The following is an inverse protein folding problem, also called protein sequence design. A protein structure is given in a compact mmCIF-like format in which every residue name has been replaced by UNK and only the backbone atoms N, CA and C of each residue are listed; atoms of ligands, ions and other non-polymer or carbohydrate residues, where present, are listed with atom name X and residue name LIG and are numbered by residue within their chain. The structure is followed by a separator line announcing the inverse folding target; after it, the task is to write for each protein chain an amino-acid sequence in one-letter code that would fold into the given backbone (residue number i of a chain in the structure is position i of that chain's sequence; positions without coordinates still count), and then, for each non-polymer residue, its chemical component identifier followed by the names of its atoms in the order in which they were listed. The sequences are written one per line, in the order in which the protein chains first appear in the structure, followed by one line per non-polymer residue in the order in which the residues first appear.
data_IF_051575356961
#
_entry.id   IF_051575356961
#
_cell.length_a   1.000
_cell.length_b   1.000
_cell.length_c   1.000
_cell.angle_alpha   90.00
_cell.angle_beta   90.00
_cell.angle_gamma   90.00
#
_symmetry.space_group_name_H-M   'P 1'
#
loop_
_entity.id
_entity.type
_entity.pdbx_description
1 polymer ?
#
# COMPACT_ATOMS: atom_id res chain seq x y z
N UNK A 1 -11.13 -12.30 32.97
CA UNK A 1 -12.15 -12.60 31.56
C UNK A 1 -12.48 -11.40 31.33
N UNK A 2 -13.21 -10.22 32.15
CA UNK A 2 -13.72 -9.10 31.66
C UNK A 2 -12.57 -8.45 30.35
N UNK A 3 -11.37 -8.46 31.01
CA UNK A 3 -10.44 -7.64 30.25
C UNK A 3 -10.03 -8.75 29.50
N UNK A 4 -9.63 -9.83 28.97
CA UNK A 4 -9.87 -10.60 27.73
C UNK A 4 -11.14 -10.24 26.58
N UNK A 5 -11.87 -10.08 26.82
CA UNK A 5 -13.35 -9.87 26.53
C UNK A 5 -12.96 -8.80 26.21
N UNK A 6 -12.85 -7.59 26.77
CA UNK A 6 -12.76 -6.41 26.16
C UNK A 6 -11.54 -5.97 25.14
N UNK A 7 -9.92 -7.06 25.71
CA UNK A 7 -8.73 -6.42 24.19
C UNK A 7 -9.61 -7.70 23.01
N UNK A 8 -10.34 -8.76 22.97
CA UNK A 8 -10.56 -9.42 22.29
C UNK A 8 -11.81 -8.57 21.20
N UNK A 9 -12.48 -7.71 21.66
CA UNK A 9 -13.61 -6.62 21.25
C UNK A 9 -12.66 -5.68 20.58
N UNK A 10 -11.65 -5.08 21.37
CA UNK A 10 -10.92 -4.37 20.51
C UNK A 10 -10.27 -4.63 19.56
N UNK A 11 -9.44 -5.42 19.58
CA UNK A 11 -8.27 -6.05 18.40
C UNK A 11 -9.07 -7.00 17.25
N UNK A 12 -10.44 -7.44 17.23
CA UNK A 12 -11.32 -7.53 16.34
C UNK A 12 -11.75 -6.06 15.30
N UNK A 13 -12.53 -5.33 16.44
CA UNK A 13 -12.60 -3.75 16.03
C UNK A 13 -11.53 -3.44 15.13
N UNK A 14 -10.33 -2.90 15.75
CA UNK A 14 -9.17 -2.57 15.09
C UNK A 14 -9.25 -3.14 13.78
N UNK A 15 -9.39 -4.70 13.65
CA UNK A 15 -9.13 -5.25 12.45
C UNK A 15 -10.13 -4.89 11.52
N UNK A 16 -11.32 -4.76 11.37
CA UNK A 16 -12.61 -4.64 10.63
C UNK A 16 -12.95 -3.04 10.27
N UNK A 17 -12.70 -2.07 11.50
CA UNK A 17 -12.69 -0.89 11.34
C UNK A 17 -11.83 0.53 10.53
N UNK A 18 -11.73 0.25 9.75
CA UNK A 18 -10.20 1.16 9.15
C UNK A 18 -10.47 2.95 9.32
N UNK A 19 -9.45 3.39 10.09
CA UNK A 19 -9.27 4.91 9.38
C UNK A 19 -8.46 5.49 9.10
N UNK A 20 -9.26 6.51 8.36
CA UNK A 20 -8.76 7.27 7.38
C UNK A 20 -7.70 8.74 7.63
N UNK A 21 -6.48 8.32 7.30
CA UNK A 21 -5.55 9.35 7.76
C UNK A 21 -5.14 9.99 6.76
N UNK A 22 -5.51 11.54 7.11
CA UNK A 22 -5.16 13.07 5.86
C UNK A 22 -3.60 13.14 6.38
N UNK A 23 -2.87 13.19 4.96
CA UNK A 23 -1.57 14.27 5.35
C UNK A 23 -1.26 14.60 4.20
N UNK A 24 -1.22 15.97 4.39
CA UNK A 24 -0.61 17.09 3.65
C UNK A 24 1.54 16.89 3.28
N UNK A 25 1.83 16.58 2.12
CA UNK A 25 3.34 17.21 1.66
C UNK A 25 3.54 17.78 0.71
N UNK A 26 4.32 18.61 0.74
CA UNK A 26 5.01 20.11 -0.22
C UNK A 26 6.40 18.73 -0.58
N UNK A 27 6.56 18.85 -2.13
CA UNK A 27 7.94 18.33 -2.80
C UNK A 27 8.08 19.47 -3.45
N UNK A 28 9.32 19.55 -3.89
CA UNK A 28 10.24 20.37 -4.24
C UNK A 28 10.39 20.40 -6.25
N UNK A 29 9.42 20.23 -6.48
CA UNK A 29 8.64 20.05 -8.02
C UNK A 29 7.64 20.89 -8.64
N UNK A 30 7.71 21.15 -9.93
CA UNK A 30 6.53 21.99 -9.95
C UNK A 30 5.33 20.39 -10.30
N UNK A 31 3.65 21.14 -9.88
CA UNK A 31 2.66 20.27 -10.59
C UNK A 31 1.81 20.99 -10.97
N UNK A 32 1.09 20.94 -11.81
CA UNK A 32 -0.39 21.59 -12.63
C UNK A 32 -1.13 21.60 -11.96
N UNK A 33 -1.70 20.58 -10.72
CA UNK A 33 -2.49 20.80 -9.63
C UNK A 33 -1.79 20.13 -8.26
N UNK A 34 -2.86 20.41 -7.73
CA UNK A 34 -2.31 19.32 -6.35
C UNK A 34 -3.38 17.94 -6.42
N UNK A 35 -2.60 16.89 -6.46
CA UNK A 35 -2.85 15.33 -6.55
C UNK A 35 -2.89 14.87 -4.88
N UNK A 36 -4.36 13.85 -4.96
CA UNK A 36 -4.77 13.19 -3.80
C UNK A 36 -4.61 11.82 -4.09
N UNK A 37 -3.63 11.24 -3.42
CA UNK A 37 -3.70 9.47 -3.31
C UNK A 37 -4.30 8.92 -2.06
N UNK A 38 -4.99 8.07 -2.38
CA UNK A 38 -5.48 6.60 -1.43
C UNK A 38 -4.28 5.89 -1.56
N UNK A 39 -3.75 5.49 -0.70
CA UNK A 39 -2.96 4.53 0.09
C UNK A 39 -3.24 3.70 0.53
N UNK A 40 -3.68 2.33 0.31
CA UNK A 40 -3.90 1.12 1.10
C UNK A 40 -2.57 0.43 0.99
N UNK A 41 -2.22 -0.74 1.74
CA UNK A 41 -1.52 -1.95 1.51
C UNK A 41 -2.45 -3.02 2.34
N UNK A 42 -1.75 -4.40 1.81
CA UNK A 42 -1.80 -5.57 2.82
C UNK A 42 -3.59 -5.68 2.82
N UNK A 43 -4.20 -5.78 2.01
CA UNK A 43 -5.47 -6.70 1.26
C UNK A 43 -6.03 -7.70 2.18
N UNK A 44 -4.77 -8.60 1.92
CA UNK A 44 -4.97 -9.98 2.09
C UNK A 44 -6.33 -10.51 1.64
N UNK A 45 -6.44 -10.61 0.27
CA UNK A 45 -8.02 -10.74 0.53
C UNK A 45 -7.91 -12.52 0.53
N UNK A 46 -8.92 -12.68 1.46
CA UNK A 46 -8.84 -14.47 1.66
C UNK A 46 -9.95 -15.05 2.31
N UNK A 47 -9.85 -15.63 3.40
CA UNK A 47 -10.66 -16.28 4.55
C UNK A 47 -11.24 -15.22 4.98
N UNK A 48 -10.65 -14.53 5.87
CA UNK A 48 -11.29 -13.47 7.08
C UNK A 48 -11.54 -12.34 6.18
N UNK A 49 -10.84 -11.45 4.99
CA UNK A 49 -10.49 -10.34 4.64
C UNK A 49 -11.28 -10.80 3.33
N UNK A 50 -12.34 -10.08 2.69
CA UNK A 50 -13.39 -10.39 2.06
C UNK A 50 -14.07 -8.95 0.88
N UNK A 51 -15.62 -9.51 0.49
CA UNK A 51 -16.38 -8.81 -0.20
C UNK A 51 -16.70 -7.44 0.92
N UNK A 52 -16.99 -7.44 2.08
CA UNK A 52 -17.68 -6.62 2.64
C UNK A 52 -16.66 -5.50 3.23
N UNK A 53 -14.86 -5.97 2.99
CA UNK A 53 -14.16 -4.72 3.88
C UNK A 53 -13.96 -4.41 2.29
N UNK A 54 -13.83 -5.00 0.99
CA UNK A 54 -13.95 -4.53 -0.74
C UNK A 54 -15.04 -3.40 -0.36
N UNK A 55 -16.23 -3.64 0.12
CA UNK A 55 -17.37 -2.38 -0.20
C UNK A 55 -16.90 -1.43 0.62
N UNK A 56 -16.49 -1.84 2.05
CA UNK A 56 -15.91 -0.51 2.85
C UNK A 56 -15.09 0.28 2.29
N UNK A 57 -13.71 -0.34 1.35
CA UNK A 57 -12.51 0.40 0.46
C UNK A 57 -13.09 1.30 -0.19
N UNK A 58 -14.64 0.35 -1.14
CA UNK A 58 -14.91 1.86 -2.02
C UNK A 58 -15.66 2.79 -1.65
N UNK A 59 -16.49 2.82 -0.49
CA UNK A 59 -17.45 3.30 0.01
C UNK A 59 -16.55 4.52 0.44
N UNK A 60 -14.99 4.46 1.53
CA UNK A 60 -14.29 5.33 1.76
C UNK A 60 -13.65 5.79 0.32
N UNK A 61 -12.92 5.39 -0.49
CA UNK A 61 -12.46 6.23 -1.84
C UNK A 61 -13.51 6.85 -2.28
N UNK A 62 -14.52 6.69 -2.46
CA UNK A 62 -16.04 7.14 -2.79
C UNK A 62 -16.46 8.78 -2.42
N UNK A 63 -16.07 8.44 -1.15
CA UNK A 63 -16.07 9.39 -0.28
C UNK A 63 -15.09 10.46 -0.22
N UNK A 64 -14.14 10.07 -0.62
CA UNK A 64 -12.64 10.72 -0.30
C UNK A 64 -12.19 11.63 -1.33
N UNK A 65 -12.84 10.76 -2.46
CA UNK A 65 -12.85 11.34 -3.90
C UNK A 65 -11.22 11.41 -4.02
N UNK A 66 -10.27 10.36 -4.07
CA UNK A 66 -8.85 10.60 -4.32
C UNK A 66 -8.67 10.85 -5.78
N UNK A 67 -7.15 11.60 -6.57
CA UNK A 67 -6.90 10.97 -8.09
C UNK A 67 -6.50 9.73 -8.15
N UNK A 68 -6.16 9.38 -7.50
CA UNK A 68 -5.72 7.75 -7.64
C UNK A 68 -5.52 7.22 -6.98
N UNK A 69 -5.71 5.93 -6.77
CA UNK A 69 -5.57 4.76 -5.77
C UNK A 69 -4.30 4.04 -5.82
N UNK A 70 -3.17 3.82 -5.22
CA UNK A 70 -1.83 3.04 -4.99
C UNK A 70 -2.19 2.18 -3.92
N UNK A 71 -2.62 0.26 -4.19
CA UNK A 71 -2.44 -0.65 -3.32
C UNK A 71 -0.72 -1.15 -3.53
N UNK A 72 -0.28 -0.86 -2.32
CA UNK A 72 1.50 -1.55 -1.99
C UNK A 72 1.70 -2.23 -1.42
N UNK A 73 1.39 -3.62 -2.44
CA UNK A 73 1.72 -4.95 -2.39
C UNK A 73 0.51 -5.41 -1.18
N UNK A 74 0.60 -6.77 -0.97
CA UNK A 74 0.16 -7.80 -0.62
C UNK A 74 -1.50 -8.01 -0.75
N UNK A 75 -2.03 -7.97 -1.95
CA UNK A 75 -3.27 -7.88 -2.72
C UNK A 75 -4.07 -8.97 -1.89
N UNK A 76 -3.25 -10.43 -1.97
CA UNK A 76 -3.97 -11.44 -1.81
C UNK A 76 -2.91 -12.37 -0.56
N UNK A 77 -3.79 -12.83 0.16
CA UNK A 77 -3.81 -13.72 1.52
C UNK A 77 -3.10 -15.23 0.92
N UNK A 78 -1.77 -15.23 0.73
CA UNK A 78 -1.22 -16.40 -0.29
C UNK A 78 -1.74 -17.10 -1.86
N UNK A 79 -3.31 -17.44 -1.94
CA UNK A 79 -3.59 -18.12 -2.33
C UNK A 79 -4.91 -17.26 -3.26
N UNK A 80 -5.36 -17.70 -4.41
CA UNK A 80 -6.30 -17.10 -4.99
C UNK A 80 -7.93 -17.88 -5.17
N UNK A 81 -7.71 -19.05 -3.80
CA UNK A 81 -8.81 -20.12 -3.87
C UNK A 81 -9.70 -18.90 -3.52
N UNK A 82 -9.93 -18.56 -2.41
CA UNK A 82 -10.93 -17.54 -1.88
C UNK A 82 -11.33 -16.39 -2.23
N UNK A 83 -10.51 -15.72 -2.95
CA UNK A 83 -10.57 -14.73 -3.91
C UNK A 83 -11.83 -15.10 -5.31
N UNK A 84 -11.41 -16.59 -5.72
CA UNK A 84 -12.34 -16.51 -7.07
C UNK A 84 -13.36 -17.30 -6.50
N UNK A 85 -13.64 -18.21 -4.85
CA UNK A 85 -14.41 -19.34 -4.75
C UNK A 85 -15.97 -17.72 -4.29
N UNK A 86 -15.51 -16.59 -3.90
CA UNK A 86 -16.26 -15.30 -3.47
C UNK A 86 -16.78 -14.19 -4.28
N UNK A 87 -15.92 -14.27 -5.52
CA UNK A 87 -15.90 -13.71 -6.56
C UNK A 87 -15.89 -12.32 -5.92
N UNK A 88 -14.50 -12.23 -5.34
CA UNK A 88 -13.71 -11.04 -4.91
C UNK A 88 -13.81 -9.77 -5.84
N UNK A 89 -13.32 -10.50 -7.38
CA UNK A 89 -12.74 -9.41 -8.60
C UNK A 89 -13.98 -8.48 -8.90
N UNK A 90 -15.36 -9.20 -8.71
CA UNK A 90 -16.57 -7.81 -8.96
C UNK A 90 -16.73 -6.82 -7.79
N UNK A 91 -16.03 -6.87 -6.76
CA UNK A 91 -16.25 -5.48 -5.66
C UNK A 91 -14.61 -5.14 -5.84
N UNK A 92 -13.70 -5.70 -6.15
CA UNK A 92 -12.32 -5.33 -6.45
C UNK A 92 -12.42 -4.38 -7.75
N UNK A 93 -13.12 -4.78 -8.68
CA UNK A 93 -13.40 -3.99 -9.86
C UNK A 93 -13.88 -2.80 -9.74
N UNK A 94 -14.85 -2.26 -8.85
CA UNK A 94 -14.97 -1.43 -8.57
C UNK A 94 -14.46 -0.39 -7.90
N UNK A 95 -13.63 -0.36 -7.56
CA UNK A 95 -12.48 0.48 -7.10
C UNK A 95 -11.83 1.22 -7.81
N UNK A 96 -12.27 2.65 -8.05
CA UNK A 96 -11.88 3.84 -9.25
C UNK A 96 -11.25 4.98 -8.86
N UNK A 97 -10.50 5.79 -9.67
CA UNK A 97 -9.99 6.77 -9.38
C UNK A 97 -9.71 7.99 -10.76
N UNK A 98 -9.90 8.85 -11.00
CA UNK A 98 -9.22 9.29 -12.36
C UNK A 98 -8.24 8.81 -12.85
N UNK A 99 -7.41 9.31 -12.05
CA UNK A 99 -5.84 9.16 -12.69
C UNK A 99 -5.33 7.67 -12.26
N UNK A 100 -6.52 6.65 -12.20
CA UNK A 100 -6.09 5.27 -12.26
C UNK A 100 -6.00 4.31 -10.83
N UNK A 101 -6.00 3.51 -10.58
CA UNK A 101 -5.89 2.15 -9.54
C UNK A 101 -4.35 1.27 -9.77
N UNK A 102 -3.42 1.19 -8.79
CA UNK A 102 -2.00 0.69 -9.04
C UNK A 102 -1.74 -0.28 -7.49
N UNK A 103 -1.31 -1.13 -8.66
CA UNK A 103 -0.57 -2.21 -7.38
C UNK A 103 1.05 -2.73 -7.51
N UNK A 104 1.24 -2.95 -6.38
CA UNK A 104 2.79 -3.79 -6.23
C UNK A 104 2.88 -4.69 -6.22
N UNK A 105 3.40 -5.56 -6.05
CA UNK A 105 3.80 -7.03 -5.38
C UNK A 105 3.89 -6.86 -4.01
N UNK A 106 3.51 -7.90 -2.89
CA UNK A 106 3.97 -8.08 -1.73
C UNK A 106 4.45 -9.43 -1.11
N UNK A 107 5.35 -9.96 -0.21
CA UNK A 107 5.77 -10.94 -0.01
C UNK A 107 4.53 -12.27 -0.03
N UNK A 108 3.08 -11.84 0.45
CA UNK A 108 2.05 -13.26 -0.11
C UNK A 108 1.64 -12.99 -1.39
N UNK A 109 1.96 -12.62 -2.32
CA UNK A 109 1.44 -11.73 -3.50
C UNK A 109 2.29 -13.14 -4.26
N UNK A 110 2.35 -14.63 -4.03
CA UNK A 110 3.27 -15.14 -4.44
C UNK A 110 2.89 -16.67 -5.63
N UNK A 111 1.73 -16.58 -6.45
CA UNK A 111 1.46 -16.84 -7.75
C UNK A 111 1.31 -15.45 -8.92
N UNK A 112 2.52 -14.69 -8.76
CA UNK A 112 2.49 -13.43 -9.57
C UNK A 112 1.71 -13.33 -10.94
N UNK A 113 1.76 -14.46 -11.40
CA UNK A 113 1.28 -14.56 -13.16
C UNK A 113 -0.10 -14.75 -13.05
N UNK A 114 -0.88 -15.51 -11.72
CA UNK A 114 -2.19 -15.59 -11.76
C UNK A 114 -2.90 -14.20 -11.67
N UNK A 115 -2.07 -13.69 -10.58
CA UNK A 115 -2.42 -12.47 -9.31
C UNK A 115 -2.27 -11.29 -10.75
N UNK A 116 -1.20 -11.30 -11.61
CA UNK A 116 -1.50 -10.23 -12.45
C UNK A 116 -2.79 -10.20 -13.76
N UNK A 117 -2.83 -11.85 -14.09
CA UNK A 117 -4.07 -11.92 -14.56
C UNK A 117 -5.90 -10.97 -14.12
N UNK A 118 -5.63 -11.88 -12.89
CA UNK A 118 -6.89 -12.29 -12.30
C UNK A 118 -6.83 -9.92 -12.02
N UNK A 119 -6.31 -9.66 -11.43
CA UNK A 119 -5.42 -8.25 -11.13
C UNK A 119 -5.96 -6.76 -12.54
N UNK A 120 -5.36 -7.32 -13.33
CA UNK A 120 -5.71 -6.63 -14.91
C UNK A 120 -7.24 -6.69 -15.23
N UNK A 121 -8.39 -7.68 -14.97
CA UNK A 121 -9.91 -8.00 -15.30
C UNK A 121 -10.02 -7.02 -14.32
N UNK A 122 -9.64 -6.52 -13.55
CA UNK A 122 -10.31 -5.26 -12.57
C UNK A 122 -10.22 -4.26 -13.06
N UNK A 123 -9.37 -3.85 -14.06
CA UNK A 123 -8.82 -2.52 -14.23
C UNK A 123 -7.72 -1.74 -13.88
N UNK A 124 -7.10 -2.40 -12.48
CA UNK A 124 -5.98 -2.47 -11.65
C UNK A 124 -4.55 -2.66 -12.51
N UNK A 125 -3.91 -1.84 -12.40
CA UNK A 125 -2.79 -1.42 -13.14
C UNK A 125 -1.35 -2.29 -12.37
N UNK A 126 -0.93 -3.52 -12.38
CA UNK A 126 -0.06 -4.28 -12.07
C UNK A 126 1.18 -3.29 -12.14
N UNK A 127 2.26 -2.89 -11.26
CA UNK A 127 3.83 -2.20 -11.45
C UNK A 127 5.12 -3.65 -10.89
N UNK A 128 5.61 -4.02 -12.04
CA UNK A 128 5.94 -5.16 -11.20
C UNK A 128 7.43 -5.10 -11.74
N UNK A 129 8.41 -4.40 -11.04
CA UNK A 129 9.29 -3.77 -11.53
C UNK A 129 9.05 -2.46 -13.04
N UNK A 130 8.04 -1.95 -12.99
CA UNK A 130 7.23 -0.97 -14.02
C UNK A 130 7.84 0.66 -13.53
N UNK A 131 7.21 0.66 -14.72
CA UNK A 131 6.99 2.10 -14.07
C UNK A 131 5.79 2.97 -15.07
N UNK A 132 4.57 3.87 -14.47
CA UNK A 132 3.95 4.96 -15.35
C UNK A 132 3.64 6.14 -14.76
N UNK A 133 3.60 6.86 -15.89
CA UNK A 133 3.14 8.63 -15.73
C UNK A 133 1.44 8.62 -15.56
N UNK A 134 1.34 8.88 -14.40
CA UNK A 134 -0.15 8.57 -14.10
C UNK A 134 -0.38 10.25 -14.42
N UNK A 135 -0.09 11.44 -14.79
CA UNK A 135 -0.83 12.65 -15.38
C UNK A 135 0.95 13.04 -15.99
N UNK A 136 0.92 14.49 -16.27
CA UNK A 136 1.85 15.13 -16.89
C UNK A 136 3.29 15.29 -16.00
N UNK A 137 2.85 15.37 -14.38
CA UNK A 137 3.64 15.48 -13.73
C UNK A 137 4.52 14.34 -12.35
N UNK A 138 3.69 13.35 -12.27
CA UNK A 138 3.69 12.40 -11.30
C UNK A 138 4.15 11.04 -12.40
N UNK A 139 5.27 10.40 -12.01
CA UNK A 139 5.71 9.03 -12.60
C UNK A 139 5.59 8.20 -11.28
N UNK A 140 4.49 7.30 -11.32
CA UNK A 140 4.77 5.89 -10.40
C UNK A 140 5.64 5.01 -10.36
N UNK A 141 6.76 3.98 -9.71
CA UNK A 141 7.61 3.03 -9.88
C UNK A 141 7.26 1.85 -9.27
N UNK A 142 6.93 0.81 -9.15
CA UNK A 142 6.41 -0.20 -8.69
C UNK A 142 7.61 -0.99 -8.65
N UNK A 143 7.85 -1.72 -7.37
CA UNK A 143 8.73 -2.79 -7.59
C UNK A 143 8.10 -4.36 -7.19
N UNK A 144 8.58 -5.16 -7.79
CA UNK A 144 8.55 -7.06 -7.45
C UNK A 144 9.04 -6.62 -5.77
N UNK A 145 8.12 -7.99 -5.13
CA UNK A 145 8.60 -8.00 -3.80
C UNK A 145 10.18 -8.90 -3.94
N UNK A 146 11.05 -8.83 -3.20
CA UNK A 146 12.34 -9.57 -3.08
C UNK A 146 12.24 -11.21 -2.46
N UNK A 147 10.91 -11.56 -1.65
CA UNK A 147 10.65 -12.62 -1.49
C UNK A 147 9.94 -13.37 -2.26
N UNK A 148 9.50 -12.96 -3.13
CA UNK A 148 8.63 -13.64 -4.56
C UNK A 148 9.61 -13.59 -6.00
N UNK A 149 10.20 -13.01 -5.80
CA UNK A 149 11.09 -12.41 -7.28
C UNK A 149 12.65 -12.21 -7.16
N UNK A 150 13.25 -13.34 -7.26
CA UNK A 150 14.73 -13.21 -7.16
C UNK A 150 15.40 -12.60 -8.16
N UNK A 151 14.29 -11.98 -9.15
CA UNK A 151 14.77 -11.53 -11.20
C UNK A 151 14.52 -9.93 -10.49
N UNK A 152 13.90 -9.75 -9.54
CA UNK A 152 13.91 -8.62 -9.09
C UNK A 152 14.92 -7.23 -9.37
N UNK A 153 14.58 -5.83 -9.95
CA UNK A 153 15.47 -5.06 -10.47
C UNK A 153 15.79 -4.28 -9.16
N UNK A 154 16.79 -3.48 -9.22
CA UNK A 154 17.23 -2.58 -8.33
C UNK A 154 16.73 -1.46 -8.70
N UNK A 155 16.45 -0.20 -7.64
CA UNK A 155 15.68 0.62 -7.70
C UNK A 155 16.22 1.96 -8.77
N UNK A 156 17.81 1.45 -8.54
CA UNK A 156 18.86 2.84 -8.97
C UNK A 156 18.26 2.31 -10.71
N UNK A 157 18.55 1.29 -11.08
CA UNK A 157 18.43 0.49 -12.34
C UNK A 157 16.80 1.00 -13.24
N UNK A 158 15.82 0.73 -12.19
CA UNK A 158 14.53 1.19 -12.53
C UNK A 158 14.23 3.12 -12.93
N UNK A 159 15.09 3.73 -11.89
CA UNK A 159 14.82 5.06 -11.66
C UNK A 159 15.94 5.79 -13.48
N UNK A 160 16.55 4.76 -13.76
CA UNK A 160 17.22 4.89 -15.28
C UNK A 160 16.34 5.58 -16.57
N UNK A 161 15.22 4.75 -16.18
CA UNK A 161 13.77 4.84 -17.28
C UNK A 161 13.20 5.69 -17.20
N UNK A 162 13.25 6.91 -16.28
CA UNK A 162 12.06 7.86 -16.01
C UNK A 162 12.40 9.02 -15.89
N UNK A 163 11.27 10.01 -16.11
CA UNK A 163 12.03 11.46 -16.51
C UNK A 163 12.08 11.54 -15.10
N UNK A 164 13.23 12.24 -14.64
CA UNK A 164 13.70 12.75 -12.84
C UNK A 164 13.25 13.90 -12.54
N UNK A 165 12.67 14.81 -14.07
CA UNK A 165 12.11 15.66 -13.42
C UNK A 165 10.80 16.01 -13.20
N UNK A 166 10.16 15.15 -13.55
CA UNK A 166 8.70 14.00 -12.61
C UNK A 166 8.88 14.11 -11.09
N UNK A 167 7.32 14.42 -10.34
CA UNK A 167 7.83 13.82 -8.93
C UNK A 167 7.43 12.02 -9.26
N UNK A 168 8.43 11.85 -8.20
CA UNK A 168 8.59 10.27 -8.54
C UNK A 168 8.07 9.48 -7.33
N UNK A 169 7.13 8.93 -7.39
CA UNK A 169 6.43 7.93 -6.10
C UNK A 169 6.75 6.37 -6.75
N UNK A 170 7.52 5.83 -5.31
CA UNK A 170 8.02 4.55 -5.51
C UNK A 170 7.13 4.16 -4.42
N UNK A 171 6.77 2.57 -5.08
CA UNK A 171 5.45 1.86 -4.29
C UNK A 171 6.66 0.99 -3.79
N UNK A 172 7.19 0.42 -2.69
CA UNK A 172 7.94 -1.17 -2.59
C UNK A 172 7.49 -1.56 -1.51
N UNK A 173 7.12 -2.42 -1.22
CA UNK A 173 5.89 -3.21 -0.35
C UNK A 173 6.90 -3.06 1.26
N UNK A 174 7.64 -3.69 1.20
CA UNK A 174 9.01 -3.96 2.25
C UNK A 174 9.60 -2.62 2.05
N UNK A 175 9.67 -1.75 3.49
CA UNK A 175 10.08 -0.64 4.03
C UNK A 175 11.71 -1.28 4.56
N UNK A 176 12.34 -2.04 4.02
CA UNK A 176 13.36 -2.66 4.98
C UNK A 176 14.61 -1.70 4.07
N UNK A 177 14.73 -0.96 2.84
CA UNK A 177 15.31 -0.38 2.10
C UNK A 177 15.22 1.28 1.77
N UNK A 178 14.54 1.68 3.10
CA UNK A 178 14.26 3.57 2.96
C UNK A 178 15.29 4.41 3.59
N UNK A 179 16.61 3.74 3.80
CA UNK A 179 18.14 4.49 4.11
C UNK A 179 18.39 4.19 2.65
N UNK A 180 18.57 3.44 2.03
CA UNK A 180 18.99 3.79 0.44
C UNK A 180 18.11 4.30 -0.65
N UNK A 181 16.79 4.06 -0.03
CA UNK A 181 16.03 4.71 -1.24
C UNK A 181 15.68 6.36 -0.62
N UNK A 182 16.49 6.80 0.81
CA UNK A 182 16.76 7.94 1.13
C UNK A 182 17.69 8.60 0.16
N UNK A 183 18.90 8.17 -0.44
CA UNK A 183 19.90 8.63 -1.15
C UNK A 183 19.56 8.49 -2.93
N UNK A 184 18.45 8.06 -3.44
CA UNK A 184 18.11 8.13 -4.91
C UNK A 184 17.31 8.96 -5.07
N UNK A 185 17.20 9.31 -6.06
CA UNK A 185 16.32 10.61 -7.17
C UNK A 185 14.80 10.27 -6.95
N UNK A 186 13.96 9.96 -5.81
CA UNK A 186 13.04 9.65 -5.89
C UNK A 186 12.17 10.70 -4.56
N UNK A 187 10.53 11.07 -4.69
CA UNK A 187 10.12 12.44 -3.98
C UNK A 187 9.33 11.40 -2.77
N UNK A 188 8.68 10.53 -2.75
CA UNK A 188 7.89 9.87 -2.14
C UNK A 188 8.13 7.99 -2.06
N UNK A 189 8.05 7.77 -1.11
CA UNK A 189 7.63 6.00 -1.27
C UNK A 189 6.78 5.61 -0.08
N UNK A 190 5.83 4.87 -0.65
CA UNK A 190 4.77 3.84 -0.28
C UNK A 190 5.09 2.59 -0.12
N UNK A 191 4.82 2.25 0.98
CA UNK A 191 5.29 1.09 1.75
C UNK A 191 4.17 0.16 3.01
N UNK A 192 4.04 -1.19 3.27
CA UNK A 192 3.05 -1.64 4.12
C UNK A 192 3.87 -2.88 4.65
N UNK A 193 3.78 -4.15 4.52
CA UNK A 193 4.38 -4.96 5.40
C UNK A 193 4.54 -5.22 7.05
N UNK A 194 4.53 -4.66 7.60
CA UNK A 194 4.80 -4.41 8.88
C UNK A 194 4.12 -4.65 9.93
N UNK A 195 2.91 -4.40 9.34
CA UNK A 195 1.21 -4.34 10.26
C UNK A 195 1.70 -3.52 11.38
N UNK A 196 2.82 -3.23 11.55
CA UNK A 196 3.21 -2.79 13.04
C UNK A 196 3.06 -3.57 13.97
N UNK A 197 3.52 -4.96 13.35
CA UNK A 197 3.61 -5.78 14.46
C UNK A 197 2.30 -6.87 14.87
N UNK A 198 1.16 -5.88 13.94
CA UNK A 198 0.03 -6.23 14.53
C UNK A 198 -0.43 -6.46 15.66
N UNK A 199 -0.05 -7.26 16.68
CA UNK A 199 0.00 -7.74 17.62
C UNK A 199 0.87 -6.98 18.82
N UNK A 200 0.56 -6.73 19.44
CA UNK A 200 1.28 -5.41 20.51
C UNK A 200 1.77 -6.95 21.45
N UNK A 201 3.30 -6.97 21.83
CA UNK A 201 4.27 -5.77 22.14
C UNK A 201 5.27 -6.12 20.70
N UNK A 202 4.97 -7.09 19.50
CA UNK A 202 5.41 -6.93 18.75
C UNK A 202 5.66 -5.95 17.63
N UNK A 203 5.21 -4.89 18.26
CA UNK A 203 5.48 -3.09 17.62
C UNK A 203 6.61 -3.18 18.12
N UNK A 204 7.47 -3.65 18.88
CA UNK A 204 8.61 -2.78 19.90
C UNK A 204 9.65 -3.76 18.52
N UNK A 205 9.62 -4.49 18.22
CA UNK A 205 10.37 -5.50 17.14
C UNK A 205 10.71 -5.08 16.04
N UNK A 206 9.29 -5.03 15.39
CA UNK A 206 8.96 -3.95 13.81
C UNK A 206 9.86 -2.67 14.45
N UNK A 207 9.84 -1.56 15.22
CA UNK A 207 10.27 -0.40 15.42
C UNK A 207 11.96 -0.40 15.52
N UNK A 208 12.20 -1.52 15.91
CA UNK A 208 13.67 -2.00 15.98
C UNK A 208 14.59 -2.26 14.77
N UNK A 209 13.80 -3.09 14.16
CA UNK A 209 14.09 -3.48 12.52
C UNK A 209 13.95 -2.71 11.37
N UNK A 210 12.87 -1.73 11.43
CA UNK A 210 12.68 -0.98 10.46
C UNK A 210 13.06 0.84 10.37
N UNK A 211 13.68 1.40 9.58
CA UNK A 211 14.07 2.93 9.68
C UNK A 211 12.70 3.45 10.07
N UNK A 212 11.73 3.14 9.28
CA UNK A 212 10.30 3.37 9.46
C UNK A 212 9.29 2.19 9.53
N UNK A 213 8.50 1.79 10.56
CA UNK A 213 8.28 0.53 10.32
C UNK A 213 6.47 1.31 10.44
N UNK A 214 6.19 2.10 10.75
CA UNK A 214 5.03 2.70 10.35
C UNK A 214 5.05 4.53 10.30
N UNK A 215 3.43 4.92 10.19
CA UNK A 215 3.61 6.19 9.74
C UNK A 215 4.06 6.66 8.50
N UNK A 216 4.56 7.91 8.66
CA UNK A 216 5.01 8.81 7.97
C UNK A 216 6.54 9.60 8.53
N UNK A 217 7.58 9.53 7.59
CA UNK A 217 8.65 10.68 8.03
C UNK A 217 9.42 11.36 6.93
N UNK A 218 10.18 12.11 7.02
CA UNK A 218 10.78 12.91 6.19
C UNK A 218 12.40 12.77 6.23
N UNK A 219 12.92 12.21 5.34
CA UNK A 219 14.09 11.79 5.20
C UNK A 219 15.28 12.02 4.11
N UNK A 220 15.74 12.75 4.69
CA UNK A 220 16.97 13.46 3.62
C UNK A 220 16.05 14.04 2.30
N UNK A 221 14.76 14.89 2.48
CA UNK A 221 13.86 16.06 2.06
C UNK A 221 13.05 14.76 1.08
N UNK A 222 13.02 13.59 1.46
CA UNK A 222 11.93 12.75 0.67
C UNK A 222 10.98 12.46 1.49
N UNK A 223 9.99 11.82 1.53
CA UNK A 223 8.25 11.49 1.90
C UNK A 223 8.54 9.94 2.01
N UNK A 224 8.33 9.46 3.27
CA UNK A 224 8.11 8.00 3.27
C UNK A 224 7.14 7.69 4.30
N UNK A 225 6.49 6.55 4.10
CA UNK A 225 4.81 6.26 4.41
C UNK A 225 5.28 4.77 4.51
N UNK A 226 5.03 4.30 5.72
CA UNK A 226 4.58 2.98 5.55
C UNK A 226 2.90 2.30 6.60
N UNK A 227 2.11 1.96 6.10
CA UNK A 227 0.89 1.68 6.41
C UNK A 227 1.08 0.22 7.31
N UNK A 228 0.53 0.47 8.50
CA UNK A 228 -0.13 -0.89 9.01
C UNK A 228 -0.49 -1.86 8.29
N UNK A 229 -1.60 -1.77 7.17
CA UNK A 229 -2.39 -2.19 6.31
C UNK A 229 -4.11 -1.93 6.56
N UNK A 230 -4.53 -2.34 5.36
CA UNK A 230 -5.91 -2.23 5.42
C UNK A 230 -6.52 -3.40 6.25
N UNK A 231 -6.24 -4.53 5.42
CA UNK A 231 -6.04 -6.01 6.17
C UNK A 231 -5.33 -6.01 6.95
N UNK A 232 -5.25 -7.44 7.55
CA UNK A 232 -4.68 -7.92 8.63
C UNK A 232 -3.64 -9.07 8.04
N UNK A 233 -3.17 -9.87 8.85
CA UNK A 233 -2.19 -11.08 8.29
C UNK A 233 -2.39 -12.28 9.09
N UNK A 234 -3.26 -13.51 8.85
CA UNK A 234 -3.43 -14.42 10.05
C UNK A 234 -4.66 -13.92 10.17
N UNK A 235 -4.79 -14.14 11.99
CA UNK A 235 -5.91 -14.21 12.74
C UNK A 235 -6.42 -12.33 12.72
N UNK A 236 -8.20 -12.49 12.37
CA UNK A 236 -8.64 -11.08 12.34
C UNK A 236 -8.13 -9.99 13.36
N UNK A 237 -7.32 -9.62 13.84
CA UNK A 237 -7.12 -9.38 15.12
C UNK A 237 -5.72 -8.59 15.50
N UNK A 238 -6.09 -7.11 15.60
CA UNK A 238 -4.73 -6.37 16.00
C UNK A 238 -4.82 -5.40 16.72
N UNK A 239 -3.95 -5.58 17.82
CA UNK A 239 -3.44 -4.60 18.96
C UNK A 239 -2.39 -3.37 19.09
N UNK A 240 -1.61 -3.35 18.38
CA UNK A 240 -0.98 -2.88 17.82
C UNK A 240 -1.08 -1.62 16.93
N UNK A 241 -1.88 -1.33 15.90
CA UNK A 241 -2.52 -0.53 15.25
C UNK A 241 -3.94 -0.50 14.32
N UNK A 242 -4.79 0.28 13.66
CA UNK A 242 -5.70 -0.16 13.75
C UNK A 242 -5.46 -0.41 12.02
N UNK A 243 -6.63 -1.10 11.24
CA UNK A 243 -6.50 -0.70 9.60
C UNK A 243 -6.64 0.32 9.35
N UNK A 244 -5.84 0.85 8.38
CA UNK A 244 -5.72 2.47 7.78
C UNK A 244 -6.17 2.13 6.57
N UNK A 245 -6.28 3.34 5.81
CA UNK A 245 -6.21 4.26 4.76
C UNK A 245 -5.71 5.70 4.83
N UNK A 246 -4.68 5.63 3.78
CA UNK A 246 -3.83 7.24 3.96
C UNK A 246 -4.70 7.73 2.62
N UNK A 247 -4.56 9.32 3.10
CA UNK A 247 -5.48 10.52 1.89
C UNK A 247 -3.71 11.43 1.64
N UNK A 248 -3.28 11.03 0.69
CA UNK A 248 -1.67 12.04 0.53
C UNK A 248 -2.25 12.79 -0.12
N UNK A 249 -2.13 14.08 0.15
CA UNK A 249 -2.03 14.95 -0.34
C UNK A 249 -1.04 15.69 -1.05
N UNK A 250 -0.51 15.61 -2.33
CA UNK A 250 0.59 16.21 -2.86
C UNK A 250 0.74 17.61 -3.06
N UNK A 251 1.82 18.66 -3.02
CA UNK A 251 1.43 19.89 -3.83
C UNK A 251 2.46 20.17 -3.91
N UNK A 252 2.78 20.97 -5.22
CA UNK A 252 4.15 21.06 -5.76
C UNK A 252 4.53 22.41 -5.46
N UNK A 253 5.78 22.96 -6.04
CA UNK A 253 6.33 24.10 -6.02
C UNK A 253 5.04 25.09 -7.25
#
# INVERSE_FOLDING_TARGET
TLYLIGMTALGLFWAYSPTVINKTIKIDKHLDKTVKIAMVSDLHLGTFFSNPQLEKLNKIVDEEKPDAVVIAGDLMDDDMVMYKKRNMQENLSKLKAPLGVYTTMGNHDHDALEIVNEVKKTGIIPLFDESIAINNDITLVGRKDKSVSRDRLDTADLLKKVDLNKTIILVDHQPDAVDYHATLPIDVQLSGHTHRGQLWPLNFITDVVYTLDHGYAKINGKHFFTSAGYGFWGPPFKTSARSEVWMITIEGK
#
